data_IF_351144583484
#
_entry.id   IF_351144583484
#
_cell.length_a   1.000
_cell.length_b   1.000
_cell.length_c   1.000
_cell.angle_alpha   90.00
_cell.angle_beta   90.00
_cell.angle_gamma   90.00
#
_symmetry.space_group_name_H-M   'P 1'
#
loop_
_entity.id
_entity.type
_entity.pdbx_description
1 polymer ?
#
# COMPACT_ATOMS: atom_id res chain seq x y z
N UNK A 1 0.04 -5.27 -22.17
CA UNK A 1 -0.89 -4.99 -20.94
C UNK A 1 -0.23 -4.34 -19.48
N UNK A 2 -0.48 -3.71 -19.12
CA UNK A 2 0.34 -2.81 -17.93
C UNK A 2 -0.54 -3.64 -17.13
N UNK A 3 0.58 -4.15 -15.61
CA UNK A 3 0.23 -4.99 -15.02
C UNK A 3 0.31 -4.84 -13.61
N UNK A 4 -0.02 -5.03 -12.25
CA UNK A 4 0.05 -4.05 -11.11
C UNK A 4 0.72 -5.70 -10.15
N UNK A 5 1.47 -5.44 -10.00
CA UNK A 5 2.06 -6.27 -8.46
C UNK A 5 1.26 -6.04 -7.19
N UNK A 6 0.28 -6.38 -6.85
CA UNK A 6 -0.43 -6.31 -5.54
C UNK A 6 0.49 -6.90 -4.13
N UNK A 7 0.68 -5.93 -2.92
CA UNK A 7 1.52 -6.62 -1.56
C UNK A 7 0.85 -6.35 -0.65
N UNK A 8 0.36 -7.93 -0.12
CA UNK A 8 -0.66 -6.99 1.31
C UNK A 8 0.11 -7.89 2.10
N UNK A 9 0.25 -7.34 3.46
CA UNK A 9 1.48 -8.32 4.93
C UNK A 9 -0.03 -8.11 5.31
N UNK A 10 -0.91 -9.49 5.99
CA UNK A 10 -1.93 -9.14 6.82
C UNK A 10 -1.27 -10.31 8.05
N UNK A 11 -1.47 -9.88 9.34
CA UNK A 11 -1.36 -10.93 10.68
C UNK A 11 -2.41 -10.74 11.71
N UNK A 12 -3.50 -12.08 11.20
CA UNK A 12 -4.86 -11.95 11.82
C UNK A 12 -5.72 -10.88 11.97
N UNK A 13 -6.10 -10.26 10.81
CA UNK A 13 -6.84 -9.42 10.09
C UNK A 13 -7.92 -9.96 9.42
N UNK A 14 -9.12 -9.29 10.80
CA UNK A 14 -10.80 -9.34 9.55
C UNK A 14 -11.05 -8.99 8.38
N UNK A 15 -9.89 -7.79 8.70
CA UNK A 15 -10.35 -7.04 7.13
C UNK A 15 -9.99 -7.48 5.98
N UNK A 16 -8.94 -8.46 6.10
CA UNK A 16 -7.88 -9.01 5.08
C UNK A 16 -9.11 -9.17 4.02
N UNK A 17 -10.01 -10.14 3.97
CA UNK A 17 -11.22 -10.69 3.09
C UNK A 17 -12.18 -9.47 2.65
N UNK A 18 -12.54 -8.77 3.28
CA UNK A 18 -13.29 -7.33 2.33
C UNK A 18 -12.44 -6.89 1.95
N UNK A 19 -11.05 -6.68 1.88
CA UNK A 19 -10.04 -5.53 1.29
C UNK A 19 -9.57 -6.19 0.10
N UNK A 20 -9.77 -7.30 -0.10
CA UNK A 20 -9.40 -8.18 -0.89
C UNK A 20 -10.09 -8.03 -2.48
N UNK A 21 -11.82 -8.53 -2.01
CA UNK A 21 -13.31 -8.27 -2.72
C UNK A 21 -13.61 -7.03 -2.95
N UNK A 22 -13.05 -5.69 -2.16
CA UNK A 22 -13.17 -4.33 -2.82
C UNK A 22 -12.47 -4.42 -3.78
N UNK A 23 -10.95 -4.14 -3.65
CA UNK A 23 -9.51 -4.30 -4.40
C UNK A 23 -10.02 -4.81 -6.07
N UNK A 24 -10.47 -5.97 -6.19
CA UNK A 24 -10.65 -6.83 -7.38
C UNK A 24 -12.18 -5.99 -7.97
N UNK A 25 -13.13 -5.78 -6.96
CA UNK A 25 -14.43 -5.46 -7.43
C UNK A 25 -14.45 -3.91 -8.17
N UNK A 26 -13.38 -3.22 -7.61
CA UNK A 26 -13.17 -2.02 -7.95
C UNK A 26 -12.57 -1.41 -9.25
N UNK A 27 -11.41 -2.74 -9.85
CA UNK A 27 -10.20 -2.15 -10.38
C UNK A 27 -11.36 -2.24 -11.65
N UNK A 28 -10.54 -1.64 -12.63
CA UNK A 28 -11.45 -1.74 -13.74
C UNK A 28 -10.58 -2.93 -14.61
N UNK A 29 -9.32 -3.09 -14.44
CA UNK A 29 -8.57 -4.77 -15.19
C UNK A 29 -8.09 -5.18 -14.05
N UNK A 30 -9.32 -6.08 -13.39
CA UNK A 30 -8.79 -7.33 -12.25
C UNK A 30 -7.56 -8.46 -12.62
N UNK A 31 -7.87 -8.65 -13.86
CA UNK A 31 -7.16 -9.64 -14.80
C UNK A 31 -6.09 -9.63 -14.78
N UNK A 32 -5.38 -7.89 -14.75
CA UNK A 32 -4.24 -7.65 -14.66
C UNK A 32 -3.15 -7.16 -13.45
N UNK A 33 -4.11 -8.09 -11.87
CA UNK A 33 -3.47 -7.63 -11.12
C UNK A 33 -2.53 -9.20 -10.73
N UNK A 34 -1.90 -8.71 -9.93
CA UNK A 34 -0.62 -10.00 -9.02
C UNK A 34 -0.76 -9.71 -7.89
N UNK A 35 -1.48 -10.54 -6.92
CA UNK A 35 -1.60 -10.35 -5.78
C UNK A 35 -0.92 -11.11 -4.41
N UNK A 36 0.03 -10.75 -4.17
CA UNK A 36 0.81 -11.38 -3.17
C UNK A 36 0.90 -11.07 -2.10
N UNK A 37 -0.17 -12.01 -0.76
CA UNK A 37 -0.17 -11.61 0.61
C UNK A 37 0.99 -12.62 1.26
N UNK A 38 1.43 -12.45 2.53
CA UNK A 38 1.81 -12.80 3.70
C UNK A 38 1.03 -12.79 4.23
N UNK A 39 0.45 -14.48 4.35
CA UNK A 39 -0.78 -14.67 5.38
C UNK A 39 -0.27 -15.10 6.57
N UNK A 40 -0.14 -14.15 7.85
CA UNK A 40 0.22 -14.67 9.07
C UNK A 40 -0.81 -14.92 9.69
N UNK A 41 -1.39 -16.26 9.77
CA UNK A 41 -2.67 -16.66 10.72
C UNK A 41 -2.72 -17.70 11.61
N UNK A 42 -3.45 -18.17 12.38
CA UNK A 42 -4.20 -19.26 12.99
C UNK A 42 -5.09 -19.99 12.21
N UNK A 43 -4.90 -21.41 13.12
CA UNK A 43 -5.97 -22.34 12.09
C UNK A 43 -7.09 -22.06 12.83
N UNK A 44 -7.09 -21.67 14.58
CA UNK A 44 -8.02 -21.20 15.48
C UNK A 44 -9.01 -20.33 14.58
N UNK A 45 -8.69 -19.23 14.16
CA UNK A 45 -9.49 -18.32 13.47
C UNK A 45 -9.76 -18.73 11.72
N UNK A 46 -11.03 -19.50 12.10
CA UNK A 46 -11.83 -20.23 11.04
C UNK A 46 -11.83 -18.86 10.17
N UNK A 47 -12.74 -17.77 11.06
CA UNK A 47 -12.86 -16.74 9.47
C UNK A 47 -11.56 -16.29 8.85
N UNK A 48 -10.12 -16.72 9.03
CA UNK A 48 -9.19 -15.41 8.14
C UNK A 48 -8.36 -16.90 7.25
N UNK A 49 -9.44 -17.52 6.10
CA UNK A 49 -8.77 -18.24 5.38
C UNK A 49 -9.00 -17.83 3.63
N UNK A 50 -7.91 -17.92 3.59
CA UNK A 50 -7.63 -17.37 1.99
C UNK A 50 -8.05 -18.84 0.72
N UNK A 51 -8.39 -20.19 1.27
CA UNK A 51 -9.23 -21.09 0.62
C UNK A 51 -9.44 -21.01 -1.26
N UNK A 52 -10.20 -20.18 -0.98
CA UNK A 52 -11.28 -19.61 -1.84
C UNK A 52 -10.86 -18.92 -2.89
N UNK A 53 -9.11 -18.48 -2.79
CA UNK A 53 -8.37 -17.91 -3.66
C UNK A 53 -7.08 -18.92 -4.05
N UNK A 54 -6.90 -19.88 -3.19
CA UNK A 54 -5.99 -21.04 -3.99
C UNK A 54 -5.80 -21.66 -5.32
N UNK A 55 -6.90 -21.24 -6.00
CA UNK A 55 -7.17 -22.00 -7.48
C UNK A 55 -7.22 -20.53 -8.67
N UNK A 56 -6.71 -19.69 -8.08
CA UNK A 56 -6.67 -18.42 -8.83
C UNK A 56 -5.35 -17.76 -9.25
N UNK A 57 -5.19 -17.99 -10.29
CA UNK A 57 -3.96 -17.87 -10.59
C UNK A 57 -3.15 -16.47 -10.90
N UNK A 58 -4.16 -15.35 -10.27
CA UNK A 58 -3.78 -13.88 -9.77
C UNK A 58 -3.25 -14.04 -8.30
N UNK A 59 -3.31 -15.13 -7.54
CA UNK A 59 -2.83 -14.90 -6.29
C UNK A 59 -1.44 -15.98 -5.65
N UNK A 60 -0.96 -15.21 -5.06
CA UNK A 60 0.11 -15.69 -4.61
C UNK A 60 0.40 -15.67 -3.20
N UNK A 61 -0.08 -16.88 -2.21
CA UNK A 61 -0.07 -17.06 -0.96
C UNK A 61 1.25 -17.24 -0.45
N UNK A 62 1.62 -16.25 0.63
CA UNK A 62 2.51 -17.27 1.64
C UNK A 62 1.99 -17.21 2.93
N UNK A 63 1.86 -18.78 2.76
CA UNK A 63 0.99 -19.47 4.11
C UNK A 63 1.73 -19.50 5.40
N UNK A 64 1.88 -18.51 6.30
CA UNK A 64 3.17 -18.42 7.92
C UNK A 64 2.16 -18.61 9.10
N UNK A 65 2.64 -19.51 9.31
CA UNK A 65 2.14 -19.60 11.06
C UNK A 65 2.04 -18.52 11.86
N UNK A 66 1.06 -18.00 12.52
CA UNK A 66 1.14 -16.11 13.23
C UNK A 66 2.14 -16.54 14.32
N UNK A 67 2.92 -17.14 14.35
CA UNK A 67 3.79 -17.55 16.07
C UNK A 67 5.27 -17.50 15.28
N UNK A 68 5.01 -17.66 13.82
CA UNK A 68 6.65 -17.33 13.35
C UNK A 68 6.63 -16.03 12.46
N UNK A 69 5.68 -14.88 12.96
CA UNK A 69 6.09 -14.30 12.51
C UNK A 69 6.79 -12.85 13.04
N UNK A 70 8.06 -12.66 12.24
CA UNK A 70 8.74 -11.54 12.46
C UNK A 70 8.71 -9.90 12.52
N UNK A 71 7.26 -9.61 11.92
CA UNK A 71 7.27 -8.13 11.64
C UNK A 71 6.85 -8.22 10.43
N UNK A 72 6.17 -6.64 10.29
CA UNK A 72 5.38 -6.31 9.19
C UNK A 72 6.68 -6.12 7.76
N UNK A 73 7.59 -5.91 8.03
CA UNK A 73 8.54 -5.29 7.37
C UNK A 73 9.40 -6.94 6.89
N UNK A 74 9.32 -7.76 7.63
CA UNK A 74 9.97 -9.33 7.23
C UNK A 74 8.88 -9.55 6.11
N UNK A 75 7.57 -9.45 6.88
CA UNK A 75 7.03 -9.83 5.36
C UNK A 75 6.62 -9.46 4.24
N UNK A 76 6.43 -7.77 4.13
CA UNK A 76 6.41 -7.22 3.19
C UNK A 76 8.45 -7.70 2.31
N UNK A 77 8.68 -7.93 3.15
CA UNK A 77 10.40 -8.26 2.26
C UNK A 77 10.24 -9.66 1.51
N UNK A 78 9.71 -10.90 1.93
CA UNK A 78 8.92 -12.31 1.75
C UNK A 78 7.89 -12.07 0.38
N UNK A 79 7.23 -10.57 0.27
CA UNK A 79 6.40 -10.87 -0.30
C UNK A 79 6.77 -10.21 -2.02
N UNK A 80 8.05 -9.28 -1.71
CA UNK A 80 8.78 -8.24 -2.96
C UNK A 80 9.70 -9.64 -3.59
N UNK A 81 10.10 -10.98 -2.81
CA UNK A 81 10.95 -11.63 -3.46
C UNK A 81 10.25 -12.66 -4.75
N UNK A 82 8.79 -12.08 -4.31
CA UNK A 82 7.69 -12.50 -5.47
C UNK A 82 7.62 -12.33 -6.88
N UNK A 83 7.89 -10.61 -6.94
CA UNK A 83 7.61 -9.51 -7.88
C UNK A 83 8.33 -10.43 -9.16
N UNK A 84 7.60 -10.30 -10.39
CA UNK A 84 8.24 -11.13 -12.12
C UNK A 84 8.01 -9.99 -12.63
N UNK A 85 8.45 -8.87 -12.36
CA UNK A 85 8.57 -8.02 -13.92
C UNK A 85 6.87 -7.28 -14.16
N UNK A 86 6.24 -7.31 -13.15
CA UNK A 86 4.60 -6.37 -13.29
C UNK A 86 5.12 -4.58 -13.15
N UNK A 87 4.50 -4.28 -14.30
CA UNK A 87 4.65 -3.14 -14.83
C UNK A 87 4.47 -2.05 -13.78
N UNK A 88 3.90 -1.96 -12.70
CA UNK A 88 3.95 -1.03 -11.43
C UNK A 88 3.25 -2.25 -9.69
N UNK A 89 3.89 -1.40 -9.04
CA UNK A 89 3.37 -2.07 -7.61
C UNK A 89 2.67 -1.54 -6.82
N UNK A 90 1.50 -2.14 -6.14
CA UNK A 90 0.85 -1.29 -5.22
C UNK A 90 1.22 -2.01 -3.98
N UNK A 91 1.65 -1.25 -2.73
CA UNK A 91 1.90 -2.08 -1.40
C UNK A 91 0.59 -1.62 -0.64
N UNK A 92 -0.11 -2.33 0.60
CA UNK A 92 -1.23 -1.81 0.95
C UNK A 92 -0.91 -2.58 2.60
N UNK A 93 -1.17 -1.86 3.34
CA UNK A 93 -1.75 -2.97 4.55
C UNK A 93 -3.08 -4.12 4.56
N UNK A 94 -3.82 -4.58 5.37
CA UNK A 94 -4.66 -5.46 5.00
C UNK A 94 -6.01 -5.23 5.15
N UNK A 95 -6.74 -3.74 5.50
CA UNK A 95 -7.70 -3.14 6.28
C UNK A 95 -7.33 -1.84 5.48
N UNK A 96 -7.99 -2.17 4.02
CA UNK A 96 -8.50 -0.96 2.86
C UNK A 96 -9.72 -1.06 2.10
N UNK A 97 -10.21 0.37 1.54
CA UNK A 97 -11.72 0.12 0.37
C UNK A 97 -10.61 1.12 -0.30
N UNK A 98 -11.77 0.76 -1.59
CA UNK A 98 -11.03 1.30 -3.01
C UNK A 98 -12.43 2.22 -3.97
N UNK A 99 -12.01 3.04 -4.59
CA UNK A 99 -12.59 3.74 -5.22
C UNK A 99 -13.13 2.85 -6.26
N UNK A 100 -13.79 3.30 -7.42
CA UNK A 100 -13.90 2.48 -8.51
C UNK A 100 -12.87 3.00 -9.73
N UNK A 101 -12.49 2.03 -10.55
CA UNK A 101 -11.15 2.18 -11.21
C UNK A 101 -9.46 2.97 -10.21
N UNK A 102 -9.72 2.35 -9.30
CA UNK A 102 -8.20 2.91 -8.62
C UNK A 102 -7.41 2.62 -9.16
N UNK A 103 -6.97 1.39 -9.97
CA UNK A 103 -5.63 0.89 -10.57
C UNK A 103 -5.70 2.01 -12.28
N UNK A 104 -6.82 2.19 -13.13
CA UNK A 104 -6.51 3.54 -14.24
C UNK A 104 -6.20 4.90 -13.11
N UNK A 105 -6.77 5.67 -12.29
CA UNK A 105 -6.41 6.90 -11.70
C UNK A 105 -5.59 6.66 -11.20
N UNK A 106 -4.72 5.13 -10.31
CA UNK A 106 -3.49 5.25 -10.59
C UNK A 106 -2.34 5.56 -11.13
N UNK A 107 -2.33 4.69 -12.31
CA UNK A 107 -1.57 4.39 -13.34
C UNK A 107 -1.64 6.29 -14.16
N UNK A 108 -2.69 6.83 -14.26
CA UNK A 108 -3.03 8.11 -14.51
C UNK A 108 -2.17 9.12 -14.20
N UNK A 109 -2.19 9.22 -12.98
CA UNK A 109 -1.50 10.12 -12.08
C UNK A 109 0.22 9.62 -12.31
N UNK A 110 0.51 8.80 -12.29
CA UNK A 110 2.28 8.08 -12.65
C UNK A 110 2.73 8.50 -13.74
N UNK A 111 1.76 8.27 -14.85
CA UNK A 111 1.91 8.81 -16.58
C UNK A 111 1.78 10.38 -16.52
N UNK A 112 1.24 11.06 -15.94
CA UNK A 112 0.77 12.11 -15.76
C UNK A 112 2.27 12.90 -15.57
N UNK A 113 2.75 12.47 -14.05
CA UNK A 113 4.30 12.91 -13.14
C UNK A 113 5.19 12.46 -14.26
N UNK A 114 5.43 11.74 -14.70
CA UNK A 114 6.38 11.23 -16.28
C UNK A 114 6.77 12.36 -17.11
N UNK A 115 5.25 12.55 -17.46
CA UNK A 115 5.10 13.40 -18.39
C UNK A 115 5.85 14.72 -17.97
N UNK A 116 5.43 14.96 -16.63
CA UNK A 116 6.58 16.77 -16.07
C UNK A 116 7.69 16.43 -15.66
N UNK A 117 8.20 15.57 -16.21
CA UNK A 117 9.98 14.89 -15.47
C UNK A 117 10.06 14.02 -14.71
N UNK A 118 9.15 13.36 -14.09
CA UNK A 118 9.43 12.94 -13.08
C UNK A 118 9.65 11.15 -12.81
N UNK A 119 10.68 10.88 -13.51
CA UNK A 119 10.59 9.43 -14.41
C UNK A 119 9.93 8.04 -13.41
N UNK A 120 10.42 8.10 -12.33
CA UNK A 120 9.97 7.18 -11.55
C UNK A 120 9.01 8.08 -10.40
N UNK A 121 8.04 8.59 -10.35
CA UNK A 121 7.18 8.99 -9.37
C UNK A 121 6.24 7.83 -8.69
N UNK A 122 6.58 8.11 -6.82
CA UNK A 122 6.17 7.40 -6.05
C UNK A 122 4.59 7.81 -5.71
N UNK A 123 3.25 7.13 -5.61
CA UNK A 123 2.56 8.07 -5.26
C UNK A 123 2.28 7.22 -3.60
N UNK A 124 2.69 8.13 -2.78
CA UNK A 124 2.41 7.82 -1.09
C UNK A 124 1.77 8.69 -0.24
N UNK A 125 1.76 8.56 1.08
CA UNK A 125 0.84 9.13 2.12
C UNK A 125 0.17 8.97 2.79
N UNK A 126 -0.43 9.39 4.20
CA UNK A 126 -2.04 8.88 4.80
C UNK A 126 -2.60 9.00 3.65
N UNK A 127 -3.38 7.94 3.42
CA UNK A 127 -5.03 8.37 2.96
C UNK A 127 -6.01 8.19 4.14
N UNK A 128 -7.32 8.90 3.44
CA UNK A 128 -8.50 9.36 4.15
C UNK A 128 -8.86 7.78 4.84
N UNK A 129 -9.26 8.03 6.20
CA UNK A 129 -9.66 7.07 7.27
C UNK A 129 -11.19 6.70 6.57
N UNK A 130 -11.62 5.19 6.77
CA UNK A 130 -12.88 4.96 7.00
C UNK A 130 -13.09 4.20 8.28
N UNK A 131 -14.22 3.66 8.57
CA UNK A 131 -14.67 3.25 9.64
C UNK A 131 -15.58 1.45 9.05
N UNK A 132 -15.04 0.39 9.79
CA UNK A 132 -15.74 -1.00 9.24
C UNK A 132 -16.88 -0.99 9.58
N UNK A 133 -17.13 -0.39 10.69
CA UNK A 133 -18.42 -0.49 11.15
C UNK A 133 -19.85 0.19 10.58
N UNK A 134 -19.08 1.39 9.99
CA UNK A 134 -20.29 2.04 9.10
C UNK A 134 -19.60 2.43 7.93
N UNK A 135 -19.14 1.21 7.31
CA UNK A 135 -19.08 1.69 5.84
C UNK A 135 -19.91 1.63 5.13
N UNK A 136 -20.17 2.12 4.07
CA UNK A 136 -20.04 3.47 3.31
C UNK A 136 -19.65 4.85 3.81
N UNK A 137 -20.74 4.91 5.28
CA UNK A 137 -20.79 6.14 5.66
C UNK A 137 -19.82 6.94 6.20
N UNK A 138 -18.88 6.23 6.94
CA UNK A 138 -17.61 6.39 8.03
C UNK A 138 -16.53 6.52 6.92
N UNK A 139 -16.61 7.00 5.40
CA UNK A 139 -15.75 7.15 4.84
C UNK A 139 -15.03 8.59 4.57
N UNK A 140 -13.90 9.13 4.85
CA UNK A 140 -13.89 10.54 4.53
C UNK A 140 -13.69 10.75 3.20
N UNK A 141 -14.23 12.23 2.64
CA UNK A 141 -14.75 12.64 1.62
C UNK A 141 -13.38 13.20 0.78
N UNK A 142 -12.22 13.85 1.62
CA UNK A 142 -11.29 14.87 1.32
C UNK A 142 -9.74 13.71 1.28
N UNK A 143 -9.14 13.73 0.35
CA UNK A 143 -7.75 13.40 0.03
C UNK A 143 -6.77 13.70 1.23
N UNK A 144 -5.95 13.50 1.55
CA UNK A 144 -4.79 13.20 2.93
C UNK A 144 -3.49 13.67 2.47
N UNK A 145 -2.57 14.28 2.67
CA UNK A 145 -1.35 14.05 2.80
C UNK A 145 -0.86 13.90 4.13
N UNK A 146 0.73 13.70 4.35
CA UNK A 146 1.61 13.76 5.31
C UNK A 146 2.13 14.32 5.73
N UNK A 147 2.50 15.15 6.89
CA UNK A 147 3.96 15.79 7.10
C UNK A 147 4.42 15.86 8.50
N UNK A 148 5.52 16.06 8.45
CA UNK A 148 5.79 16.13 10.16
C UNK A 148 5.26 16.33 11.53
N UNK A 149 4.88 15.44 12.55
CA UNK A 149 4.55 16.01 13.80
C UNK A 149 5.64 16.00 14.74
N UNK A 150 6.62 15.21 15.02
CA UNK A 150 7.52 15.12 16.34
C UNK A 150 8.26 14.32 15.80
N UNK A 151 9.35 14.56 16.93
CA UNK A 151 10.28 13.01 17.04
C UNK A 151 9.83 12.22 18.48
N UNK A 152 9.39 11.10 18.53
CA UNK A 152 9.68 10.62 19.42
C UNK A 152 10.45 10.50 20.64
N UNK A 153 10.54 9.90 22.18
CA UNK A 153 11.77 9.76 22.81
C UNK A 153 12.78 9.43 22.65
N UNK A 154 12.45 8.24 21.84
CA UNK A 154 13.73 7.23 21.33
C UNK A 154 14.11 7.68 19.95
N UNK A 155 13.48 9.05 19.28
CA UNK A 155 14.08 9.50 17.90
C UNK A 155 13.52 9.10 17.14
N UNK A 156 12.05 8.70 17.01
CA UNK A 156 11.73 7.79 15.89
C UNK A 156 11.01 9.46 15.36
N UNK A 157 11.02 9.42 14.03
CA UNK A 157 9.77 10.80 13.59
C UNK A 157 8.43 10.28 13.47
N UNK A 158 7.57 10.66 13.97
CA UNK A 158 6.12 10.84 13.56
C UNK A 158 5.84 11.73 12.81
N UNK A 159 4.10 11.45 12.57
CA UNK A 159 3.76 11.77 11.37
C UNK A 159 2.30 11.95 11.78
N UNK A 160 1.91 13.15 10.96
CA UNK A 160 0.52 13.88 11.32
C UNK A 160 -0.43 13.65 9.44
N UNK A 161 -1.47 13.35 9.37
CA UNK A 161 -2.54 13.41 8.54
C UNK A 161 -2.56 15.04 8.24
N UNK A 162 -3.35 15.67 6.74
CA UNK A 162 -3.45 17.21 6.93
C UNK A 162 -4.43 16.79 5.83
N UNK A 163 -5.48 17.51 5.50
CA UNK A 163 -6.19 17.00 4.44
C UNK A 163 -5.98 18.24 2.96
N UNK A 164 -6.05 17.73 2.09
CA UNK A 164 -5.59 18.33 1.12
C UNK A 164 -6.52 19.43 0.63
N UNK A 165 -6.94 20.50 0.10
CA UNK A 165 -7.29 21.57 0.07
C UNK A 165 -8.41 21.65 -1.51
N UNK A 166 -9.48 21.41 -2.08
CA UNK A 166 -10.15 21.52 -3.18
C UNK A 166 -9.83 21.84 -3.90
N UNK A 167 -8.37 22.77 -3.97
CA UNK A 167 -8.03 23.54 -5.12
C UNK A 167 -7.00 22.79 -5.85
N UNK A 168 -6.56 22.12 -4.90
CA UNK A 168 -5.11 20.66 -5.33
C UNK A 168 -6.15 20.08 -6.51
N UNK A 169 -5.18 20.10 -7.94
CA UNK A 169 -5.45 19.34 -9.23
C UNK A 169 -4.83 18.38 -9.30
N UNK A 170 -3.43 17.87 -8.75
CA UNK A 170 -2.37 17.41 -9.46
C UNK A 170 -1.80 16.99 -8.06
N UNK A 171 -1.17 16.03 -8.40
CA UNK A 171 -0.37 15.00 -7.28
C UNK A 171 0.39 16.29 -6.38
N UNK A 172 0.73 16.12 -4.91
CA UNK A 172 1.51 17.27 -4.16
C UNK A 172 2.86 16.42 -3.77
N UNK A 173 4.05 17.01 -4.12
CA UNK A 173 5.64 16.82 -3.94
C UNK A 173 5.54 16.15 -2.14
N UNK A 174 5.90 14.89 -1.42
CA UNK A 174 5.93 14.56 -0.94
C UNK A 174 7.52 14.34 0.17
N UNK A 175 7.63 14.17 1.16
CA UNK A 175 8.81 14.24 1.59
C UNK A 175 9.00 13.05 2.27
N UNK A 176 7.76 12.61 2.61
CA UNK A 176 8.04 10.68 3.51
C UNK A 176 6.58 9.79 2.79
N UNK A 177 7.48 8.73 3.13
CA UNK A 177 7.06 7.72 2.72
C UNK A 177 5.71 6.67 3.75
N UNK A 178 4.85 6.66 3.31
CA UNK A 178 4.00 5.76 3.72
C UNK A 178 3.81 4.30 3.60
N UNK A 179 3.80 3.36 4.23
CA UNK A 179 4.16 1.48 4.14
C UNK A 179 2.94 1.32 3.92
N UNK A 180 1.79 1.57 4.43
CA UNK A 180 0.12 1.55 4.23
C UNK A 180 -0.16 1.72 2.93
N UNK A 181 0.53 2.52 2.66
CA UNK A 181 -0.12 3.05 0.69
C UNK A 181 1.52 3.57 0.29
N UNK A 182 1.59 2.91 -1.09
CA UNK A 182 2.65 2.95 -1.67
C UNK A 182 2.27 2.52 -3.59
N UNK A 183 2.11 3.03 -4.57
CA UNK A 183 2.01 2.70 -5.39
C UNK A 183 2.86 3.32 -6.69
N UNK A 184 3.83 2.83 -7.41
CA UNK A 184 4.86 2.81 -8.61
C UNK A 184 5.37 2.18 -9.14
N UNK A 185 6.37 2.38 -10.09
CA UNK A 185 7.42 1.20 -10.78
C UNK A 185 7.16 -0.05 -10.18
N UNK A 186 7.21 -1.14 -10.69
CA UNK A 186 7.20 -2.86 -10.80
C UNK A 186 8.29 -2.61 -10.01
N UNK A 187 9.67 -2.25 -10.81
CA UNK A 187 11.07 -2.59 -10.16
C UNK A 187 11.43 -1.61 -8.74
N UNK A 188 10.92 -0.94 -8.36
CA UNK A 188 10.64 -0.85 -6.97
C UNK A 188 10.73 -1.76 -5.77
N UNK A 189 10.22 -3.26 -5.53
CA UNK A 189 10.17 -3.95 -5.80
C UNK A 189 11.67 -4.51 -5.27
N UNK A 190 12.66 -4.75 -6.57
CA UNK A 190 14.05 -4.82 -6.51
C UNK A 190 14.99 -3.74 -5.92
N UNK A 191 14.56 -2.36 -6.44
CA UNK A 191 15.60 -1.40 -5.92
C UNK A 191 15.61 -1.18 -4.66
N UNK A 192 14.48 -0.97 -3.92
CA UNK A 192 13.83 -0.52 -2.47
C UNK A 192 12.98 -2.07 -1.76
N UNK A 193 13.85 -2.91 -1.14
CA UNK A 193 13.56 -3.64 -0.50
C UNK A 193 13.05 -2.85 1.26
N UNK A 194 12.10 -3.46 1.59
CA UNK A 194 11.92 -3.92 3.10
C UNK A 194 13.11 -4.25 3.76
N UNK A 195 13.71 -3.77 4.80
CA UNK A 195 14.78 -4.42 5.61
C UNK A 195 14.20 -5.58 6.45
N UNK A 196 14.31 -6.53 6.29
CA UNK A 196 13.84 -7.75 7.24
C UNK A 196 13.78 -7.81 8.92
N UNK A 197 14.93 -7.08 9.00
CA UNK A 197 15.67 -6.66 10.50
C UNK A 197 14.55 -5.68 11.10
N UNK A 198 13.87 -4.57 10.47
CA UNK A 198 12.98 -4.06 11.27
C UNK A 198 11.87 -4.72 11.33
N UNK A 199 11.12 -4.65 12.51
CA UNK A 199 10.07 -5.28 13.07
C UNK A 199 9.03 -3.92 12.86
N UNK A 200 8.89 -2.85 12.84
CA UNK A 200 8.05 -1.29 12.70
C UNK A 200 8.02 -0.39 12.47
N UNK A 201 8.58 0.17 13.49
CA UNK A 201 9.28 1.28 13.50
C UNK A 201 10.81 1.79 12.57
N UNK A 202 10.28 3.00 12.13
CA UNK A 202 11.81 3.64 11.47
C UNK A 202 11.90 3.06 9.92
N UNK A 203 10.64 1.77 9.21
CA UNK A 203 11.17 1.53 8.21
C UNK A 203 10.57 2.41 7.09
N UNK A 204 9.35 3.54 7.64
CA UNK A 204 9.17 4.32 6.41
C UNK A 204 10.10 5.96 6.52
N UNK A 205 11.02 5.94 7.39
CA UNK A 205 12.06 6.87 6.97
C UNK A 205 13.25 6.12 6.26
N UNK A 206 13.42 4.77 6.86
CA UNK A 206 14.39 4.48 5.65
C UNK A 206 14.06 4.12 3.87
N UNK A 207 12.95 3.47 3.85
CA UNK A 207 12.38 3.15 2.50
C UNK A 207 12.50 4.73 2.23
N UNK A 208 11.70 6.27 2.89
CA UNK A 208 11.62 7.45 2.18
C UNK A 208 13.27 7.85 1.24
N UNK A 209 13.97 7.53 2.31
CA UNK A 209 15.55 7.84 1.63
C UNK A 209 15.90 7.38 0.80
N UNK A 210 15.97 5.81 0.95
CA UNK A 210 16.32 4.99 -0.67
C UNK A 210 16.04 4.94 -1.61
N UNK A 211 14.49 5.13 -1.45
CA UNK A 211 13.50 5.40 -2.62
C UNK A 211 14.33 6.79 -3.49
N UNK A 212 14.23 7.90 -2.53
CA UNK A 212 14.78 9.42 -3.15
C UNK A 212 16.20 8.92 -3.34
N UNK A 213 17.15 8.30 -3.13
CA UNK A 213 18.82 8.21 -3.19
C UNK A 213 18.45 7.00 -4.54
N UNK A 214 17.34 6.66 -5.37
CA UNK A 214 17.23 5.52 -6.30
C UNK A 214 17.01 6.51 -7.54
N UNK A 215 16.61 7.51 -6.99
CA UNK A 215 15.64 8.64 -8.40
C UNK A 215 14.27 8.13 -8.14
N UNK A 216 13.37 7.78 -6.84
CA UNK A 216 12.33 8.07 -6.95
C UNK A 216 11.59 9.45 -6.41
N UNK A 217 10.53 10.48 -7.32
CA UNK A 217 10.09 11.22 -6.34
C UNK A 217 8.83 10.71 -5.61
N UNK A 218 8.46 11.52 -4.55
CA UNK A 218 7.49 10.75 -4.05
C UNK A 218 6.34 11.92 -4.13
N UNK A 219 5.17 11.33 -3.98
CA UNK A 219 4.15 12.79 -4.05
C UNK A 219 2.96 11.87 -3.52
N UNK A 220 2.17 13.04 -2.90
CA UNK A 220 1.02 12.66 -2.03
C UNK A 220 -0.11 12.29 -3.19
N UNK A 221 -0.90 11.20 -3.47
CA UNK A 221 -2.62 11.62 -4.35
C UNK A 221 -3.20 12.64 -4.48
N UNK A 222 -3.73 13.45 -5.15
CA UNK A 222 -4.39 14.46 -4.93
C UNK A 222 -6.13 13.85 -5.11
N UNK A 223 -6.33 12.85 -5.60
CA UNK A 223 -7.59 12.53 -4.97
C UNK A 223 -7.75 10.93 -4.57
N UNK A 224 -8.86 10.88 -4.35
CA UNK A 224 -9.34 9.74 -3.33
C UNK A 224 -8.88 8.57 -4.44
N UNK A 225 -8.26 7.42 -3.93
CA UNK A 225 -7.89 6.30 -4.55
C UNK A 225 -8.47 5.04 -3.81
N UNK A 226 -8.23 4.96 -2.14
CA UNK A 226 -8.36 4.33 -1.38
C UNK A 226 -8.58 4.81 -0.07
N UNK A 227 -9.81 3.86 1.16
CA UNK A 227 -9.43 4.63 2.37
C UNK A 227 -8.85 3.29 3.13
N UNK A 228 -8.44 3.65 4.78
CA UNK A 228 -7.26 3.32 5.26
C UNK A 228 -7.83 2.73 6.78
N UNK A 229 -7.87 1.75 7.29
CA UNK A 229 -8.49 1.65 8.77
C UNK A 229 -6.94 2.03 9.70
N UNK A 230 -7.40 2.89 10.70
CA UNK A 230 -6.73 3.36 11.28
C UNK A 230 -6.97 2.99 12.97
N UNK A 231 -7.74 2.32 13.53
CA UNK A 231 -7.55 1.27 14.89
C UNK A 231 -6.33 0.94 14.95
#
# INVERSE_FOLDING_TARGET
METIFVQIASYRDPELLPTIKDLLLKADNPDALTICIAHQHSKEDEWDTLEKYANDGRFIIIDIPHEESNGACWARNQIQQHYDNQTYTLQLDSHHRFVDGWDTISIGMLKSLQKKGHPKPLLTGYIPSYDPTNDPKGRHDKPWGMSFDRFTPEGVVFFMPYHMDDSVKEPVLARFYSAHFAFTLGEFCNEVQHDPSFYFHGEEITIGVRAFTCGYDLFHPHKIIAWHEYT
#
